data_IF_513048656470
#
_entry.id   IF_513048656470
#
_cell.length_a   1.000
_cell.length_b   1.000
_cell.length_c   1.000
_cell.angle_alpha   90.00
_cell.angle_beta   90.00
_cell.angle_gamma   90.00
#
_symmetry.space_group_name_H-M   'P 1'
#
loop_
_entity.id
_entity.type
_entity.pdbx_description
1 polymer ?
#
# COMPACT_ATOMS: atom_id res chain seq x y z
N UNK A 1 -3.43 -26.17 -11.57
CA UNK A 1 -3.73 -25.49 -12.31
C UNK A 1 -4.19 -24.55 -13.03
N UNK A 2 -4.30 -23.80 -13.19
CA UNK A 2 -5.13 -22.79 -14.10
C UNK A 2 -4.49 -22.45 -15.81
N UNK A 3 -5.74 -22.27 -16.68
CA UNK A 3 -5.09 -21.70 -18.15
C UNK A 3 -5.03 -19.98 -18.36
N UNK A 4 -4.86 -19.80 -19.41
CA UNK A 4 -5.05 -18.08 -19.70
C UNK A 4 -6.74 -17.99 -19.66
N UNK A 5 -7.64 -18.88 -20.17
CA UNK A 5 -8.64 -18.91 -20.17
C UNK A 5 -10.05 -19.05 -18.73
N UNK A 6 -8.63 -19.06 -17.40
CA UNK A 6 -9.54 -19.05 -16.32
C UNK A 6 -9.20 -17.61 -15.70
N UNK A 7 -7.94 -16.92 -16.66
CA UNK A 7 -8.12 -15.51 -16.00
C UNK A 7 -9.52 -14.37 -15.27
N UNK A 8 -9.05 -13.69 -14.24
CA UNK A 8 -9.98 -12.98 -13.70
C UNK A 8 -9.06 -11.89 -13.54
N UNK A 9 -9.92 -10.25 -12.93
CA UNK A 9 -8.58 -9.48 -12.54
C UNK A 9 -8.79 -9.76 -10.87
N UNK A 10 -7.66 -9.20 -10.28
CA UNK A 10 -7.41 -9.39 -9.14
C UNK A 10 -6.38 -10.65 -8.65
N UNK A 11 -6.32 -11.93 -9.96
CA UNK A 11 -6.11 -13.41 -9.64
C UNK A 11 -4.42 -12.73 -9.86
N UNK A 12 -3.88 -14.02 -9.01
CA UNK A 12 -2.09 -13.49 -8.65
C UNK A 12 -1.84 -15.04 -9.24
N UNK A 13 -0.74 -14.70 -10.19
CA UNK A 13 0.31 -15.64 -11.16
C UNK A 13 1.64 -15.49 -10.40
N UNK A 14 2.45 -16.47 -10.38
CA UNK A 14 3.88 -17.01 -10.17
C UNK A 14 4.20 -17.24 -11.45
N UNK A 15 4.98 -15.86 -11.95
CA UNK A 15 6.01 -15.94 -13.20
C UNK A 15 7.26 -15.95 -12.52
N UNK A 16 8.45 -17.11 -12.71
CA UNK A 16 9.70 -17.34 -12.82
C UNK A 16 10.13 -17.31 -11.20
N UNK A 17 8.85 -17.24 -10.31
CA UNK A 17 9.08 -17.23 -9.15
C UNK A 17 8.54 -15.59 -8.67
N UNK A 18 8.35 -15.01 -9.28
CA UNK A 18 7.71 -13.49 -8.96
C UNK A 18 5.98 -13.85 -8.69
N UNK A 19 5.42 -12.70 -8.50
CA UNK A 19 3.97 -12.64 -7.91
C UNK A 19 3.65 -11.36 -8.66
N UNK A 20 2.59 -12.05 -9.66
CA UNK A 20 1.80 -10.71 -10.34
C UNK A 20 0.70 -10.64 -10.11
N UNK A 21 -0.08 -9.67 -9.53
CA UNK A 21 -1.86 -9.59 -9.79
C UNK A 21 -1.99 -9.03 -11.14
N UNK A 22 -3.24 -9.84 -11.94
CA UNK A 22 -3.79 -9.42 -13.38
C UNK A 22 -4.57 -8.17 -12.68
N UNK A 23 -4.51 -6.93 -13.43
CA UNK A 23 -4.78 -6.37 -13.39
C UNK A 23 -6.05 -5.69 -14.52
N UNK A 24 -5.84 -6.25 -15.67
CA UNK A 24 -6.58 -5.71 -16.99
C UNK A 24 -6.08 -7.23 -17.79
N UNK A 25 -6.85 -8.25 -18.64
CA UNK A 25 -6.40 -8.69 -19.74
C UNK A 25 -7.70 -8.64 -20.49
N UNK A 26 -7.79 -9.28 -21.79
CA UNK A 26 -8.50 -9.21 -23.14
C UNK A 26 -7.94 -10.02 -24.02
N UNK A 27 -8.74 -11.31 -24.32
CA UNK A 27 -9.32 -12.54 -25.28
C UNK A 27 -9.23 -11.96 -26.80
N UNK A 28 -8.04 -12.44 -27.54
CA UNK A 28 -8.44 -11.86 -28.61
C UNK A 28 -8.24 -13.02 -29.87
N UNK A 29 -8.92 -13.03 -30.80
CA UNK A 29 -9.62 -14.07 -31.44
C UNK A 29 -8.79 -13.46 -33.24
N UNK A 30 -7.71 -13.30 -34.10
CA UNK A 30 -7.31 -12.90 -35.05
C UNK A 30 -8.23 -13.74 -36.03
N UNK A 31 -8.25 -13.17 -37.26
CA UNK A 31 -9.24 -13.81 -38.19
C UNK A 31 -7.67 -14.66 -38.98
N UNK A 32 -6.34 -14.48 -38.72
CA UNK A 32 -5.75 -15.28 -39.01
C UNK A 32 -4.37 -15.32 -37.87
N UNK A 33 -4.22 -16.33 -37.61
CA UNK A 33 -3.19 -16.71 -36.47
C UNK A 33 -3.62 -17.44 -35.33
N UNK A 34 -3.23 -17.64 -34.36
CA UNK A 34 -3.41 -18.24 -32.89
C UNK A 34 -4.43 -17.62 -31.82
N UNK A 35 -4.99 -17.78 -31.27
CA UNK A 35 -6.03 -16.93 -30.57
C UNK A 35 -5.01 -16.45 -29.11
N UNK A 36 -4.77 -15.43 -28.43
CA UNK A 36 -3.87 -14.99 -27.56
C UNK A 36 -4.61 -14.03 -26.40
N UNK A 37 -4.38 -14.03 -25.33
CA UNK A 37 -4.71 -13.54 -24.52
C UNK A 37 -3.46 -12.05 -24.05
N UNK A 38 -3.64 -10.58 -23.92
CA UNK A 38 -3.19 -9.87 -23.42
C UNK A 38 -3.55 -9.59 -21.77
N UNK A 39 -2.27 -9.09 -21.46
CA UNK A 39 -2.87 -9.08 -19.40
C UNK A 39 -1.92 -7.38 -19.52
N UNK A 40 -2.56 -7.06 -18.43
CA UNK A 40 -1.30 -5.77 -17.75
C UNK A 40 -1.05 -6.29 -16.49
N UNK A 41 0.01 -6.70 -15.75
CA UNK A 41 0.47 -7.27 -14.58
C UNK A 41 0.60 -6.49 -13.93
N UNK A 42 0.60 -6.41 -12.33
CA UNK A 42 1.14 -5.41 -11.49
C UNK A 42 1.65 -6.62 -10.66
N UNK A 43 3.62 -6.34 -10.32
CA UNK A 43 3.81 -7.04 -9.72
C UNK A 43 3.84 -6.91 -7.88
N UNK A 44 2.94 -7.90 -7.05
CA UNK A 44 3.19 -7.70 -5.84
C UNK A 44 4.18 -6.94 -5.04
N UNK A 45 5.20 -7.33 -5.11
CA UNK A 45 6.23 -6.83 -4.45
C UNK A 45 6.72 -4.92 -4.93
N UNK A 46 7.00 -5.09 -6.04
CA UNK A 46 7.63 -3.93 -6.41
C UNK A 46 6.66 -3.21 -6.96
N UNK A 47 5.50 -3.25 -7.37
CA UNK A 47 4.16 -2.35 -7.81
C UNK A 47 4.35 -1.87 -9.42
N UNK A 48 5.34 -2.59 -9.90
CA UNK A 48 5.87 -2.43 -11.49
C UNK A 48 4.50 -3.12 -12.38
N UNK A 49 4.61 -2.26 -13.18
CA UNK A 49 3.32 -2.64 -14.20
C UNK A 49 4.02 -3.00 -15.60
N UNK A 50 3.52 -4.81 -16.23
CA UNK A 50 3.84 -4.89 -17.05
C UNK A 50 2.90 -5.26 -18.19
N UNK A 51 2.84 -5.11 -19.60
CA UNK A 51 1.95 -5.87 -20.43
C UNK A 51 2.82 -7.31 -20.35
N UNK A 52 1.86 -8.59 -20.93
CA UNK A 52 2.61 -9.82 -21.58
C UNK A 52 1.09 -10.22 -21.86
N UNK A 53 1.62 -10.74 -23.35
CA UNK A 53 0.67 -11.81 -23.70
C UNK A 53 1.14 -12.77 -23.98
N UNK A 54 0.43 -14.27 -23.71
CA UNK A 54 0.03 -15.39 -23.55
C UNK A 54 -1.16 -15.48 -24.62
N UNK A 55 0.16 -17.01 -25.51
CA UNK A 55 -1.50 -17.68 -26.23
C UNK A 55 -2.21 -18.18 -25.67
N UNK A 56 -3.60 -18.48 -26.06
CA UNK A 56 -4.94 -18.82 -25.46
C UNK A 56 -4.54 -20.18 -25.29
N UNK A 57 -5.02 -20.75 -23.89
CA UNK A 57 -4.99 -22.31 -23.10
C UNK A 57 -3.65 -22.13 -22.64
N UNK A 58 -2.51 -21.44 -22.53
CA UNK A 58 -1.72 -21.58 -21.82
C UNK A 58 -1.29 -21.74 -20.74
N UNK A 59 -0.60 -22.61 -19.56
CA UNK A 59 -0.63 -22.97 -18.73
C UNK A 59 -0.37 -21.78 -18.19
N UNK A 60 -0.71 -21.58 -16.27
CA UNK A 60 -0.59 -20.28 -15.80
C UNK A 60 -0.61 -21.19 -14.00
N UNK A 61 0.65 -20.66 -13.53
CA UNK A 61 0.95 -21.18 -11.94
C UNK A 61 0.29 -20.25 -11.55
N UNK A 62 -0.90 -20.30 -10.65
CA UNK A 62 -1.65 -19.53 -9.41
C UNK A 62 -1.28 -19.38 -8.20
N UNK A 63 -1.38 -18.53 -7.40
CA UNK A 63 -0.69 -18.16 -6.45
C UNK A 63 -1.65 -17.45 -5.14
N UNK A 64 -1.98 -17.88 -3.91
CA UNK A 64 -3.03 -17.76 -3.12
C UNK A 64 -2.33 -16.54 -2.17
N UNK A 65 -3.04 -15.54 -2.14
CA UNK A 65 -2.39 -14.26 -1.14
C UNK A 65 -3.82 -14.02 -0.40
N UNK A 66 -3.26 -14.66 0.90
CA UNK A 66 -4.16 -14.21 2.06
C UNK A 66 -3.77 -12.65 2.74
N UNK A 67 -4.93 -11.79 2.74
CA UNK A 67 -5.68 -10.43 2.95
C UNK A 67 -6.00 -10.87 4.74
N UNK A 68 -5.02 -10.14 5.61
CA UNK A 68 -5.76 -10.72 6.95
C UNK A 68 -5.60 -9.00 7.89
N UNK A 69 -6.36 -8.92 8.53
CA UNK A 69 -6.70 -7.68 9.20
C UNK A 69 -5.61 -7.78 10.33
N UNK A 70 -4.89 -7.02 10.93
CA UNK A 70 -4.41 -7.15 11.70
C UNK A 70 -3.79 -5.66 12.31
N UNK A 71 -3.41 -5.70 13.81
CA UNK A 71 -3.56 -4.72 14.57
C UNK A 71 -1.71 -4.14 14.68
N UNK A 72 -1.07 -2.60 14.23
CA UNK A 72 0.33 -2.77 14.59
C UNK A 72 0.59 -2.16 16.22
N UNK A 73 1.29 -3.35 16.71
CA UNK A 73 1.97 -3.31 18.28
C UNK A 73 2.60 -2.04 18.51
N UNK A 74 4.15 -2.21 17.71
CA UNK A 74 5.32 -1.81 18.09
C UNK A 74 6.29 -1.92 17.01
N UNK A 75 7.37 -1.22 17.01
CA UNK A 75 8.29 -1.25 16.13
C UNK A 75 9.40 -2.21 17.31
N UNK A 76 10.41 -3.23 16.46
CA UNK A 76 11.16 -4.16 17.27
C UNK A 76 12.28 -4.02 15.97
N UNK A 77 13.74 -3.28 16.27
CA UNK A 77 14.80 -2.86 15.71
C UNK A 77 14.10 -2.66 14.29
N UNK A 78 14.33 -3.58 13.09
CA UNK A 78 14.15 -3.05 11.87
C UNK A 78 12.82 -3.21 11.40
N UNK A 79 12.13 -3.89 12.35
CA UNK A 79 10.81 -4.82 12.34
C UNK A 79 9.92 -4.18 12.98
N UNK A 80 8.69 -4.28 12.20
CA UNK A 80 7.61 -3.85 12.90
C UNK A 80 6.22 -5.25 12.89
N UNK A 81 6.15 -4.98 14.41
CA UNK A 81 5.14 -6.16 14.80
C UNK A 81 3.81 -6.05 15.00
N UNK A 82 3.04 -6.93 14.15
CA UNK A 82 1.52 -6.79 14.00
C UNK A 82 0.84 -8.14 14.31
N UNK A 83 -0.50 -8.10 14.76
CA UNK A 83 -0.95 -9.03 15.73
C UNK A 83 -2.21 -9.41 14.93
N UNK A 84 -2.33 -10.64 14.45
CA UNK A 84 -3.70 -11.05 13.89
C UNK A 84 -4.77 -10.79 14.63
N UNK A 85 -6.35 -9.92 14.16
CA UNK A 85 -7.09 -9.97 14.66
C UNK A 85 -7.86 -11.27 15.09
N UNK A 86 -8.03 -11.92 14.07
CA UNK A 86 -8.38 -13.64 14.19
C UNK A 86 -7.85 -14.56 15.26
N UNK A 87 -6.69 -15.02 15.61
CA UNK A 87 -5.86 -15.42 15.85
C UNK A 87 -4.73 -14.95 17.22
N UNK A 88 -4.69 -13.75 17.15
CA UNK A 88 -4.13 -13.18 18.14
C UNK A 88 -2.18 -13.50 18.34
N UNK A 89 -2.00 -14.10 16.85
CA UNK A 89 -0.49 -14.34 16.78
C UNK A 89 -0.26 -13.18 16.05
N UNK A 90 1.37 -12.93 16.22
CA UNK A 90 2.44 -11.70 16.35
C UNK A 90 3.24 -12.10 15.44
N UNK A 91 3.22 -11.40 13.96
CA UNK A 91 4.17 -11.12 13.42
C UNK A 91 5.32 -10.58 12.75
N UNK A 92 6.71 -10.34 13.12
CA UNK A 92 7.40 -9.80 12.55
C UNK A 92 7.34 -9.25 10.92
N UNK A 93 7.57 -8.52 10.30
CA UNK A 93 7.04 -7.48 9.43
C UNK A 93 8.48 -6.39 9.03
N UNK A 94 9.56 -7.03 8.39
CA UNK A 94 10.36 -5.69 7.85
C UNK A 94 10.04 -4.60 7.28
N UNK A 95 10.40 -3.62 7.52
CA UNK A 95 10.13 -2.37 7.57
C UNK A 95 10.15 -1.74 5.87
N UNK A 96 11.01 -2.82 5.30
CA UNK A 96 11.24 -2.97 3.62
C UNK A 96 10.00 -3.00 3.41
N UNK A 97 9.37 -4.22 3.95
CA UNK A 97 7.69 -4.64 3.02
C UNK A 97 6.90 -3.72 3.37
N UNK A 98 6.87 -3.35 4.88
CA UNK A 98 5.77 -1.74 5.17
C UNK A 98 5.95 -0.92 3.97
N UNK A 99 6.56 -0.77 3.88
CA UNK A 99 7.09 0.71 2.92
C UNK A 99 6.97 1.91 3.26
N UNK A 100 6.45 2.88 2.30
CA UNK A 100 6.48 4.43 2.76
C UNK A 100 5.28 4.59 3.97
N UNK A 101 4.68 3.76 4.20
CA UNK A 101 3.43 3.47 5.06
C UNK A 101 3.96 3.49 6.59
N UNK A 102 4.97 2.88 6.64
CA UNK A 102 5.95 3.15 7.99
C UNK A 102 5.80 4.07 9.04
N UNK A 103 5.73 5.25 7.89
CA UNK A 103 6.06 6.40 8.61
C UNK A 103 4.73 7.07 9.01
N UNK A 104 3.56 6.67 9.18
CA UNK A 104 2.13 6.98 9.90
C UNK A 104 1.45 5.70 10.34
N UNK A 105 2.48 5.11 10.68
CA UNK A 105 1.75 3.79 12.30
C UNK A 105 2.00 4.46 13.14
N UNK A 106 0.88 4.75 13.94
CA UNK A 106 0.74 4.05 14.93
C UNK A 106 0.34 2.64 16.06
N UNK A 107 0.74 3.00 17.04
CA UNK A 107 0.09 1.49 18.29
C UNK A 107 -1.31 1.50 17.74
N UNK A 108 -1.66 0.25 17.67
CA UNK A 108 -2.68 0.07 17.72
C UNK A 108 -3.77 0.00 16.40
N UNK A 109 -2.98 0.72 15.44
CA UNK A 109 -3.78 1.20 14.37
C UNK A 109 -3.96 -0.28 13.41
N UNK A 110 -5.62 -0.39 12.73
CA UNK A 110 -5.80 -1.76 11.94
C UNK A 110 -5.24 -1.20 10.83
N UNK A 111 -4.80 -2.62 10.19
CA UNK A 111 -3.97 -2.66 8.48
C UNK A 111 -4.66 -3.97 8.05
N UNK A 112 -4.06 -4.15 6.72
CA UNK A 112 -4.57 -5.07 6.34
C UNK A 112 -3.19 -5.43 5.34
N UNK A 113 -2.38 -6.75 6.36
CA UNK A 113 -1.27 -7.60 5.67
C UNK A 113 -2.00 -8.57 4.42
N UNK A 114 -1.05 -8.45 3.50
CA UNK A 114 -1.02 -9.83 2.57
C UNK A 114 -0.05 -10.97 2.86
N UNK A 115 -0.48 -11.99 3.17
CA UNK A 115 0.23 -13.15 3.39
C UNK A 115 0.52 -14.41 2.16
N UNK A 116 1.43 -14.67 1.63
CA UNK A 116 1.56 -15.43 0.78
C UNK A 116 2.54 -16.84 1.76
N UNK A 117 2.12 -18.16 1.75
CA UNK A 117 2.87 -19.09 2.74
C UNK A 117 3.37 -18.76 3.77
N UNK A 118 2.56 -17.98 4.78
CA UNK A 118 3.42 -17.54 6.07
C UNK A 118 4.16 -16.13 5.70
N UNK A 119 5.03 -15.66 4.36
CA UNK A 119 5.01 -14.39 4.81
C UNK A 119 4.67 -13.29 3.97
N UNK A 120 4.62 -12.28 4.83
CA UNK A 120 4.08 -10.91 4.67
C UNK A 120 5.00 -10.70 2.92
N UNK A 121 3.67 -9.95 2.44
CA UNK A 121 4.19 -9.69 1.25
C UNK A 121 4.27 -7.61 1.06
N UNK A 122 3.27 -7.05 2.03
CA UNK A 122 3.02 -6.32 1.68
C UNK A 122 1.96 -5.84 3.03
N UNK A 123 1.73 -4.45 3.41
CA UNK A 123 0.91 -4.01 4.40
C UNK A 123 0.38 -2.73 3.65
N UNK A 124 -0.88 -2.29 3.88
CA UNK A 124 -1.72 -2.08 3.83
C UNK A 124 -2.66 -0.84 4.58
N UNK A 125 -2.24 0.36 4.62
CA UNK A 125 -2.45 1.53 5.86
C UNK A 125 -4.33 1.80 5.25
N UNK A 126 -4.84 2.27 6.51
CA UNK A 126 -6.03 3.01 6.42
C UNK A 126 -5.46 3.95 5.12
N UNK A 127 -6.01 4.65 4.16
CA UNK A 127 -5.92 5.53 3.54
C UNK A 127 -5.72 7.00 4.02
N UNK A 128 -6.85 7.28 4.90
CA UNK A 128 -6.74 8.39 5.93
C UNK A 128 -6.17 8.24 6.82
N UNK A 129 -5.39 8.89 7.63
CA UNK A 129 -5.42 8.43 9.74
C UNK A 129 -5.21 10.21 10.07
N UNK A 130 -5.96 9.78 11.04
CA UNK A 130 -5.86 11.20 11.96
C UNK A 130 -4.37 11.27 12.95
N UNK A 131 -3.78 12.07 12.53
CA UNK A 131 -2.22 12.40 13.07
C UNK A 131 -2.01 13.44 13.80
N UNK A 132 -1.66 13.77 15.40
CA UNK A 132 -1.37 15.09 16.06
C UNK A 132 0.14 15.45 15.26
N UNK A 133 0.09 17.07 15.04
CA UNK A 133 0.99 17.50 14.85
C UNK A 133 2.02 18.10 16.39
N UNK A 134 3.08 17.12 16.34
CA UNK A 134 4.36 17.13 17.34
C UNK A 134 4.60 18.25 17.30
N UNK A 135 5.14 19.21 16.03
CA UNK A 135 5.83 20.54 16.05
C UNK A 135 5.68 20.76 14.64
N UNK A 136 5.58 22.69 14.57
CA UNK A 136 5.86 23.12 13.45
C UNK A 136 5.71 24.31 14.01
N UNK A 137 6.24 25.42 12.87
CA UNK A 137 6.62 26.94 13.12
C UNK A 137 5.41 27.67 13.12
N UNK A 138 5.00 28.49 13.95
CA UNK A 138 3.86 29.30 13.39
C UNK A 138 3.74 30.41 12.16
N UNK A 139 3.18 30.31 11.58
CA UNK A 139 3.46 31.21 10.01
C UNK A 139 2.84 32.58 10.47
N UNK A 140 3.62 33.17 9.87
CA UNK A 140 4.16 34.55 9.83
C UNK A 140 3.21 34.94 8.67
N UNK A 141 1.99 35.90 9.24
CA UNK A 141 1.64 36.79 8.32
C UNK A 141 2.72 37.59 7.28
N UNK A 142 2.18 37.75 6.04
CA UNK A 142 3.57 38.48 4.96
C UNK A 142 4.13 37.36 3.81
N UNK A 143 4.50 36.11 4.65
CA UNK A 143 5.38 35.17 4.30
C UNK A 143 4.81 34.94 2.89
N UNK A 144 3.25 34.62 2.78
CA UNK A 144 3.27 34.35 1.29
C UNK A 144 1.53 35.27 1.02
N UNK A 145 1.48 35.14 0.08
CA UNK A 145 0.18 36.11 -0.26
C UNK A 145 -1.44 35.74 -0.40
N UNK A 146 -0.80 33.93 -0.96
CA UNK A 146 -1.83 33.14 -1.28
C UNK A 146 -1.23 31.33 -1.31
N UNK A 147 -1.87 31.07 -0.18
CA UNK A 147 -2.01 29.05 -0.26
C UNK A 147 -0.23 28.70 -0.11
N UNK A 148 0.11 29.92 0.94
CA UNK A 148 1.78 29.24 1.61
C UNK A 148 1.67 27.76 2.00
N UNK A 149 2.47 27.18 2.64
CA UNK A 149 2.59 26.14 3.36
C UNK A 149 3.43 25.80 3.69
N UNK A 150 3.87 25.29 5.15
CA UNK A 150 5.31 25.11 5.72
C UNK A 150 5.38 23.58 6.27
N UNK A 151 6.59 23.13 6.99
CA UNK A 151 6.87 21.68 7.11
C UNK A 151 5.86 21.61 8.64
N UNK A 152 5.41 20.51 9.05
CA UNK A 152 5.03 20.25 10.35
C UNK A 152 5.71 18.66 10.44
N UNK A 153 5.99 18.22 11.86
CA UNK A 153 6.43 16.93 12.18
C UNK A 153 5.12 16.03 13.12
N UNK A 154 4.78 15.56 12.83
CA UNK A 154 3.93 14.49 12.68
C UNK A 154 4.05 13.79 14.28
N UNK A 155 3.19 13.16 15.18
CA UNK A 155 3.30 12.28 16.33
C UNK A 155 4.40 10.86 16.07
N UNK A 156 4.16 10.34 14.67
CA UNK A 156 4.51 9.44 14.11
C UNK A 156 6.41 9.59 13.69
N UNK A 157 6.92 11.01 13.52
CA UNK A 157 7.95 11.33 12.88
C UNK A 157 8.27 11.59 11.97
N UNK A 158 7.08 11.52 11.17
CA UNK A 158 6.69 11.79 9.48
C UNK A 158 6.53 13.36 9.61
N UNK A 159 7.66 14.08 8.49
CA UNK A 159 6.90 15.50 8.25
C UNK A 159 6.36 15.90 6.83
N UNK A 160 5.16 16.35 6.89
CA UNK A 160 4.72 16.83 6.10
C UNK A 160 4.45 18.02 5.40
N UNK A 161 4.00 18.27 4.63
CA UNK A 161 3.64 19.98 4.18
C UNK A 161 1.78 20.58 4.51
N UNK A 162 1.93 21.43 5.20
CA UNK A 162 0.52 21.59 5.92
C UNK A 162 0.35 23.65 5.48
N UNK A 163 -0.88 23.39 5.50
CA UNK A 163 -1.05 24.83 5.26
C UNK A 163 -0.89 26.16 6.95
N UNK A 164 -0.72 27.32 6.79
CA UNK A 164 0.46 28.51 7.40
C UNK A 164 -0.69 28.39 9.00
N UNK A 165 -1.92 28.34 9.02
CA UNK A 165 -2.83 28.11 9.99
C UNK A 165 -2.59 26.85 10.88
N UNK A 166 -1.92 26.03 10.52
CA UNK A 166 -1.99 24.70 11.67
C UNK A 166 -1.27 24.78 12.85
N UNK A 167 -1.02 24.76 13.62
CA UNK A 167 -0.15 24.79 15.07
C UNK A 167 -0.31 23.43 15.35
N UNK A 168 1.08 23.42 16.54
CA UNK A 168 1.33 22.52 17.05
C UNK A 168 0.19 21.64 18.11
N UNK A 169 -0.18 20.82 18.48
CA UNK A 169 -1.53 20.00 18.89
C UNK A 169 -2.45 19.52 17.81
N UNK A 170 -2.30 20.74 16.54
CA UNK A 170 -3.77 19.91 16.17
C UNK A 170 -3.59 18.74 15.21
N UNK A 171 -4.92 17.85 15.71
CA UNK A 171 -5.03 16.35 14.58
C UNK A 171 -5.49 16.84 13.71
N UNK A 172 -4.61 16.17 13.08
CA UNK A 172 -5.14 16.66 11.09
C UNK A 172 -5.16 15.02 9.90
N UNK A 173 -6.18 15.06 9.37
CA UNK A 173 -6.00 14.02 8.64
C UNK A 173 -5.01 14.29 7.32
N UNK A 174 -4.61 12.75 7.47
CA UNK A 174 -3.21 12.83 6.37
C UNK A 174 -3.53 11.24 5.39
N UNK A 175 -3.64 11.79 4.44
CA UNK A 175 -3.63 10.33 3.45
C UNK A 175 -1.65 9.99 3.20
N UNK A 176 -1.75 8.57 4.13
CA UNK A 176 -0.98 7.62 3.98
C UNK A 176 -0.57 7.44 2.71
N UNK A 177 -0.87 7.49 1.41
CA UNK A 177 -0.41 6.96 0.68
C UNK A 177 1.04 8.28 0.20
N UNK A 178 0.70 9.04 -0.18
CA UNK A 178 1.79 10.24 -0.11
C UNK A 178 1.92 11.25 0.97
N UNK A 179 1.34 10.95 1.97
CA UNK A 179 1.94 12.05 3.02
C UNK A 179 0.77 13.56 2.69
N UNK A 180 0.01 13.20 1.98
CA UNK A 180 -0.74 14.41 1.63
C UNK A 180 -1.92 14.99 2.60
N UNK A 181 -2.30 16.80 3.31
CA UNK A 181 -2.77 17.16 4.22
C UNK A 181 -4.07 17.42 3.43
N UNK A 182 -4.84 16.88 4.32
CA UNK A 182 -6.21 16.48 3.53
C UNK A 182 -7.55 17.80 4.41
N UNK A 183 -7.19 18.01 5.58
CA UNK A 183 -8.09 18.82 6.69
C UNK A 183 -7.76 18.51 8.15
N UNK A 184 -8.40 19.42 8.88
CA UNK A 184 -8.06 19.29 10.56
C UNK A 184 -8.95 18.49 10.64
N UNK A 185 -8.88 17.58 12.27
CA UNK A 185 -10.14 16.49 12.21
C UNK A 185 -10.29 17.21 13.26
N UNK A 186 -11.36 17.70 14.02
CA UNK A 186 -11.65 18.22 15.42
C UNK A 186 -13.41 17.71 15.56
#
# INVERSE_FOLDING_TARGET
MATTNDLKNGMVLNLDGQLWSVTEFQHVKPGKGGAFVRTTLKNVLSGKVVDKTFNAGTKVETATVDKRGMTYLYQDGADYVFMDGDTYDQIHVPGETVGSGKDYLLENTEVTVAVHDGTPLYVELPVTMELVVQHTDPGLQGDRSTGGTKPATLETGAQIQVPLFVNTGDRLKVDTRDGRYLGRAN
#
